data_IF_415295988736
#
_entry.id   IF_415295988736
#
_cell.length_a   1.000
_cell.length_b   1.000
_cell.length_c   1.000
_cell.angle_alpha   90.00
_cell.angle_beta   90.00
_cell.angle_gamma   90.00
#
_symmetry.space_group_name_H-M   'P 1'
#
loop_
_entity.id
_entity.type
_entity.pdbx_description
1 polymer ?
#
# COMPACT_ATOMS: atom_id res chain seq x y z
N UNK A 1 -5.95 -4.76 -6.32
CA UNK A 1 -4.85 -4.96 -5.66
C UNK A 1 -4.95 -3.42 -5.65
N UNK A 2 -4.43 -2.62 -3.94
CA UNK A 2 -4.61 -1.34 -4.00
C UNK A 2 -2.67 -1.19 -3.87
N UNK A 3 -1.79 -0.45 -4.35
CA UNK A 3 -0.46 -0.64 -3.81
C UNK A 3 -0.43 1.20 -3.13
N UNK A 4 -0.37 1.59 -2.43
CA UNK A 4 -0.48 2.89 -1.34
C UNK A 4 -1.27 3.54 -1.96
N UNK A 5 -2.78 2.97 -1.66
CA UNK A 5 -3.85 3.90 -2.24
C UNK A 5 -4.31 5.25 -1.33
N UNK A 6 -4.36 6.73 -1.95
CA UNK A 6 -4.61 7.76 -1.20
C UNK A 6 -5.74 8.51 -2.03
N UNK A 7 -7.25 8.78 -0.76
CA UNK A 7 -7.92 9.43 -1.60
C UNK A 7 -8.06 10.87 -1.85
N UNK A 8 -7.03 11.35 -2.26
CA UNK A 8 -6.75 13.09 -2.31
C UNK A 8 -6.14 13.79 -0.78
N UNK A 9 -6.43 14.69 -0.75
CA UNK A 9 -5.41 15.54 0.48
C UNK A 9 -5.45 15.34 1.66
N UNK A 10 -6.85 15.03 2.27
CA UNK A 10 -7.26 15.12 3.45
C UNK A 10 -8.70 14.61 3.45
N UNK A 11 -9.44 14.60 4.91
CA UNK A 11 -10.63 14.41 4.94
C UNK A 11 -12.12 15.38 4.78
N UNK A 12 -12.76 14.83 3.39
CA UNK A 12 -13.25 15.90 2.97
C UNK A 12 -12.44 16.83 2.22
N UNK A 13 -11.47 16.28 1.75
CA UNK A 13 -10.57 17.20 0.85
C UNK A 13 -10.08 16.00 -0.13
N UNK A 14 -10.72 15.10 -0.56
CA UNK A 14 -10.69 13.97 -1.49
C UNK A 14 -10.57 14.60 -2.40
N UNK A 15 -10.00 13.48 -3.56
CA UNK A 15 -10.31 13.54 -4.71
C UNK A 15 -11.87 13.21 -5.24
N UNK A 16 -12.10 14.53 -6.52
CA UNK A 16 -13.63 14.07 -6.73
C UNK A 16 -13.75 13.14 -8.35
N UNK A 17 -14.44 11.86 -7.60
CA UNK A 17 -15.26 11.51 -7.13
C UNK A 17 -14.62 11.04 -5.46
N UNK A 18 -15.19 11.16 -4.44
CA UNK A 18 -14.60 10.67 -3.34
C UNK A 18 -14.83 8.82 -3.59
N UNK A 19 -14.12 8.37 -3.21
CA UNK A 19 -14.02 6.79 -3.18
C UNK A 19 -14.22 6.20 -1.89
N UNK A 20 -13.48 7.01 -0.55
CA UNK A 20 -14.11 6.64 0.55
C UNK A 20 -14.92 7.28 1.34
N UNK A 21 -16.30 6.66 1.95
CA UNK A 21 -17.35 6.54 2.35
C UNK A 21 -17.19 7.02 3.46
N UNK A 22 -15.86 6.28 4.32
CA UNK A 22 -15.93 6.41 5.61
C UNK A 22 -16.99 5.73 6.63
N UNK A 23 -17.69 4.52 6.08
CA UNK A 23 -18.50 3.33 6.03
C UNK A 23 -17.48 2.09 6.22
N UNK A 24 -17.62 1.33 7.38
CA UNK A 24 -16.46 -0.11 7.32
C UNK A 24 -17.43 -0.82 6.60
N UNK A 25 -16.64 -1.52 5.72
CA UNK A 25 -16.75 -2.59 4.83
C UNK A 25 -17.80 -2.66 3.65
N UNK A 26 -17.52 -1.13 3.18
CA UNK A 26 -18.85 -0.34 2.55
C UNK A 26 -18.52 -0.97 0.72
N UNK A 27 -17.00 -0.99 0.63
CA UNK A 27 -16.71 -1.90 -0.76
C UNK A 27 -17.06 -3.29 -0.91
N UNK A 28 -18.18 -3.16 -1.34
CA UNK A 28 -18.95 -4.28 -2.14
C UNK A 28 -18.35 -4.30 -4.06
N UNK A 29 -17.38 -4.91 -3.48
CA UNK A 29 -16.66 -5.30 -5.07
C UNK A 29 -16.40 -6.70 -6.07
N UNK A 30 -17.47 -7.57 -4.81
CA UNK A 30 -17.35 -8.80 -5.37
C UNK A 30 -15.81 -9.83 -6.01
N UNK A 31 -15.03 -9.43 -5.27
CA UNK A 31 -13.66 -9.78 -5.21
C UNK A 31 -12.56 -9.93 -3.75
N UNK A 32 -11.78 -10.61 -4.16
CA UNK A 32 -10.43 -10.11 -3.41
C UNK A 32 -10.05 -8.85 -3.14
N UNK A 33 -9.46 -8.05 -1.76
CA UNK A 33 -8.82 -7.40 -2.23
C UNK A 33 -7.45 -7.81 -1.42
N UNK A 34 -6.40 -6.56 -1.89
CA UNK A 34 -5.31 -6.62 -1.35
C UNK A 34 -4.87 -5.11 -1.43
N UNK A 35 -4.73 -4.72 -0.46
CA UNK A 35 -3.92 -3.14 0.25
C UNK A 35 -2.53 -3.29 1.07
N UNK A 36 -1.53 -2.62 0.32
CA UNK A 36 -0.35 -2.65 0.52
C UNK A 36 0.17 -1.33 0.88
N UNK A 37 0.35 -0.94 2.25
CA UNK A 37 0.40 0.24 2.39
C UNK A 37 2.29 0.35 2.87
N UNK A 38 2.19 2.30 2.88
CA UNK A 38 3.85 2.41 3.59
C UNK A 38 3.49 3.33 4.83
N UNK A 39 4.69 3.09 5.37
CA UNK A 39 4.89 3.05 6.85
C UNK A 39 5.34 4.68 6.85
N UNK A 40 5.99 5.53 6.12
CA UNK A 40 6.22 6.41 5.73
C UNK A 40 5.10 7.82 4.84
N UNK A 41 4.29 7.07 4.75
CA UNK A 41 3.32 7.91 3.72
C UNK A 41 2.19 8.77 4.65
N UNK A 42 2.13 8.52 5.64
CA UNK A 42 1.58 9.71 6.68
C UNK A 42 2.67 10.53 7.58
N UNK A 43 3.77 10.95 6.87
CA UNK A 43 4.63 11.56 7.55
C UNK A 43 5.74 12.49 6.67
N UNK A 44 5.30 13.45 7.36
CA UNK A 44 5.56 15.03 6.32
C UNK A 44 7.19 14.41 6.06
N UNK A 45 7.58 14.94 4.84
CA UNK A 45 9.16 15.34 4.11
C UNK A 45 9.86 16.07 5.02
N UNK A 46 9.33 17.69 4.87
CA UNK A 46 9.54 18.55 5.57
C UNK A 46 8.48 19.58 5.81
N UNK A 47 8.63 21.15 6.35
CA UNK A 47 7.55 22.06 6.24
C UNK A 47 6.99 22.59 5.39
N UNK A 48 7.53 22.34 4.03
CA UNK A 48 7.17 22.87 2.68
C UNK A 48 5.86 21.50 2.48
N UNK A 49 6.55 20.31 1.95
CA UNK A 49 6.04 19.23 1.44
C UNK A 49 4.94 18.14 2.63
N UNK A 50 3.83 18.18 2.37
CA UNK A 50 2.70 17.59 3.41
C UNK A 50 3.09 16.16 3.31
N UNK A 51 2.35 15.02 3.92
CA UNK A 51 2.46 13.97 3.95
C UNK A 51 1.70 13.46 2.30
N UNK A 52 1.90 12.43 1.71
CA UNK A 52 1.96 12.24 0.15
C UNK A 52 0.44 10.80 0.70
N UNK A 53 0.37 10.03 1.83
CA UNK A 53 -0.76 9.36 1.95
C UNK A 53 -1.21 9.74 3.51
N UNK A 54 -1.70 10.91 3.58
CA UNK A 54 -2.15 11.39 5.17
C UNK A 54 -3.41 10.46 5.68
N UNK A 55 -3.58 10.59 6.88
CA UNK A 55 -4.26 9.23 8.12
C UNK A 55 -5.86 10.34 7.30
N UNK A 56 -6.79 9.65 7.40
CA UNK A 56 -8.13 9.61 7.04
C UNK A 56 -8.11 9.20 5.60
N UNK A 57 -7.74 9.24 4.56
CA UNK A 57 -7.96 9.11 3.77
C UNK A 57 -6.56 8.16 2.29
N UNK A 58 -5.87 7.43 3.72
CA UNK A 58 -4.72 6.61 3.00
C UNK A 58 -4.89 5.19 3.06
N UNK A 59 -4.16 4.08 2.69
CA UNK A 59 -4.44 2.76 2.92
C UNK A 59 -4.96 1.83 4.35
N UNK A 60 -4.89 2.57 5.03
CA UNK A 60 -5.46 2.32 6.40
C UNK A 60 -7.72 2.15 6.09
N UNK A 61 -7.43 3.47 5.82
CA UNK A 61 -8.29 4.37 5.06
C UNK A 61 -9.59 3.02 4.14
N UNK A 62 -8.70 2.57 3.44
CA UNK A 62 -9.13 1.81 2.12
C UNK A 62 -9.43 0.63 2.72
N UNK A 63 -8.48 0.21 3.42
CA UNK A 63 -8.38 -1.06 3.60
C UNK A 63 -9.90 -1.32 5.27
N UNK A 64 -10.46 -0.63 5.71
CA UNK A 64 -11.07 -0.27 6.94
C UNK A 64 -12.86 -1.05 5.92
N UNK A 65 -12.60 0.01 4.73
CA UNK A 65 -13.54 -0.15 3.90
C UNK A 65 -13.44 -1.32 3.08
N UNK A 66 -13.05 -2.57 2.91
CA UNK A 66 -12.82 -3.62 2.21
C UNK A 66 -13.67 -4.47 3.11
N UNK A 67 -14.78 -5.23 2.26
CA UNK A 67 -15.30 -6.32 2.55
C UNK A 67 -14.06 -7.56 2.36
N UNK A 68 -14.58 -8.77 3.36
CA UNK A 68 -13.80 -10.19 3.16
C UNK A 68 -13.87 -11.08 1.59
N UNK A 69 -12.97 -11.57 1.34
CA UNK A 69 -11.47 -11.68 1.91
C UNK A 69 -10.65 -10.21 1.37
N UNK A 70 -10.12 -9.85 2.06
CA UNK A 70 -8.85 -8.40 2.20
C UNK A 70 -7.62 -9.02 3.09
N UNK A 71 -6.83 -8.69 2.02
CA UNK A 71 -5.06 -8.93 2.99
C UNK A 71 -4.45 -7.22 3.14
N UNK A 72 -4.10 -6.95 4.27
CA UNK A 72 -3.58 -5.64 4.06
C UNK A 72 -2.07 -5.78 4.96
N UNK A 73 -1.09 -5.33 4.40
CA UNK A 73 0.13 -5.25 4.82
C UNK A 73 0.88 -4.07 4.23
N UNK A 74 1.51 -3.64 5.39
CA UNK A 74 2.10 -1.95 5.35
C UNK A 74 3.74 -2.50 5.68
N UNK A 75 4.87 -1.81 4.85
CA UNK A 75 5.94 -1.27 4.65
C UNK A 75 6.81 -0.82 5.84
N UNK A 76 7.37 -1.00 7.08
CA UNK A 76 7.43 -0.49 7.93
C UNK A 76 8.31 1.17 7.58
N UNK A 77 9.61 0.81 6.76
CA UNK A 77 10.60 1.77 6.46
C UNK A 77 10.08 2.69 5.42
N UNK A 78 9.23 2.77 4.58
CA UNK A 78 9.22 2.86 2.91
C UNK A 78 8.06 4.08 3.18
N UNK A 79 8.54 4.87 1.91
CA UNK A 79 6.99 5.81 1.45
C UNK A 79 6.38 5.87 0.29
N UNK A 80 5.54 6.85 -0.17
CA UNK A 80 4.47 6.80 -0.93
C UNK A 80 4.96 6.44 -2.27
N UNK A 81 6.18 6.75 -2.76
CA UNK A 81 7.16 6.59 -4.39
C UNK A 81 7.92 5.27 -4.09
N UNK A 82 8.05 4.90 -2.90
CA UNK A 82 9.44 3.65 -2.98
C UNK A 82 8.74 2.28 -3.89
N UNK A 83 7.77 2.25 -4.06
CA UNK A 83 6.95 1.44 -4.95
C UNK A 83 7.63 1.92 -6.60
N UNK A 84 7.82 3.15 -7.02
CA UNK A 84 7.96 3.29 -8.16
C UNK A 84 9.77 2.63 -8.69
N UNK A 85 9.98 3.16 -9.72
CA UNK A 85 11.16 2.95 -10.56
C UNK A 85 12.60 3.47 -9.82
N UNK A 86 13.28 3.43 -9.72
CA UNK A 86 14.87 4.00 -9.32
C UNK A 86 15.08 5.26 -10.61
N UNK A 87 14.96 5.05 -11.71
CA UNK A 87 14.94 5.80 -12.75
C UNK A 87 13.61 6.28 -13.50
N UNK A 88 13.21 7.19 -13.06
CA UNK A 88 11.95 7.88 -13.39
C UNK A 88 12.01 8.79 -14.54
N UNK A 89 11.54 8.66 -15.66
CA UNK A 89 11.69 9.45 -17.00
C UNK A 89 11.23 10.62 -16.70
N UNK A 90 11.88 11.58 -17.28
CA UNK A 90 11.11 13.28 -17.46
C UNK A 90 11.46 13.85 -16.09
N UNK A 91 11.09 14.96 -15.87
CA UNK A 91 11.36 16.08 -14.65
C UNK A 91 10.28 15.74 -13.52
N UNK A 92 9.22 15.15 -13.84
CA UNK A 92 7.80 14.93 -12.41
C UNK A 92 8.78 13.67 -12.08
N UNK A 93 9.04 12.56 -12.95
CA UNK A 93 9.57 11.47 -12.70
C UNK A 93 11.18 11.83 -11.06
N UNK A 94 11.94 12.40 -11.70
CA UNK A 94 13.09 13.16 -11.11
C UNK A 94 12.57 13.92 -9.68
N UNK A 95 11.46 14.54 -9.95
CA UNK A 95 11.02 14.96 -8.51
C UNK A 95 10.02 14.08 -7.69
N UNK A 96 9.78 13.10 -8.12
CA UNK A 96 8.86 12.39 -7.45
C UNK A 96 9.87 12.15 -5.94
N UNK A 97 11.19 11.45 -6.17
CA UNK A 97 12.26 11.77 -4.91
C UNK A 97 11.99 12.59 -3.95
N UNK A 98 11.80 13.84 -4.21
CA UNK A 98 11.67 15.10 -3.43
C UNK A 98 10.07 15.60 -2.88
N UNK A 99 9.09 14.88 -3.00
CA UNK A 99 7.82 15.34 -2.75
C UNK A 99 7.94 14.37 -1.48
N UNK A 100 7.80 12.88 -1.25
CA UNK A 100 7.29 12.56 -0.46
C UNK A 100 8.93 11.71 0.48
N UNK A 101 8.24 11.45 1.76
CA UNK A 101 9.50 10.99 2.84
C UNK A 101 9.16 9.63 2.61
N UNK A 102 10.38 9.02 2.02
CA UNK A 102 10.98 7.99 1.42
C UNK A 102 12.20 6.73 2.57
N UNK A 103 12.25 5.87 2.15
CA UNK A 103 13.03 4.69 2.54
C UNK A 103 14.34 4.87 2.27
N UNK A 104 15.36 4.20 2.33
CA UNK A 104 16.77 4.09 2.15
C UNK A 104 16.96 4.27 0.37
N UNK A 105 16.13 2.88 0.20
CA UNK A 105 16.44 2.56 -1.48
C UNK A 105 14.67 2.21 -1.79
N UNK A 106 14.41 2.16 -2.92
CA UNK A 106 13.26 1.79 -3.45
C UNK A 106 13.11 0.21 -3.70
N UNK A 107 14.23 -0.25 -4.24
CA UNK A 107 14.20 -1.75 -4.89
C UNK A 107 13.58 -2.89 -3.67
N UNK A 108 13.72 -3.02 -2.42
CA UNK A 108 12.83 -3.79 -1.78
C UNK A 108 11.48 -3.69 -1.46
N UNK A 109 11.26 -2.19 -1.78
CA UNK A 109 10.05 -1.88 -1.51
C UNK A 109 9.42 -2.46 -2.81
N UNK A 110 9.94 -2.52 -4.34
CA UNK A 110 9.24 -2.91 -5.06
C UNK A 110 9.17 -4.38 -5.75
N UNK A 111 10.43 -5.15 -5.01
CA UNK A 111 10.14 -6.24 -4.79
C UNK A 111 9.41 -7.36 -4.38
N UNK A 112 9.17 -6.30 -2.81
CA UNK A 112 7.88 -7.01 -2.04
C UNK A 112 6.39 -6.31 -2.79
N UNK A 113 6.35 -5.75 -3.11
CA UNK A 113 4.77 -4.99 -4.22
C UNK A 113 5.00 -6.07 -5.21
N UNK A 114 6.10 -6.15 -6.04
CA UNK A 114 5.85 -7.69 -7.10
C UNK A 114 5.39 -8.93 -6.70
N UNK A 115 6.26 -9.03 -5.48
CA UNK A 115 6.34 -10.44 -5.02
C UNK A 115 5.01 -10.62 -4.12
N UNK A 116 4.36 -10.01 -3.40
CA UNK A 116 2.83 -9.94 -2.96
C UNK A 116 1.55 -10.14 -3.99
N UNK A 117 1.90 -9.34 -4.94
CA UNK A 117 1.01 -9.22 -6.08
C UNK A 117 0.49 -10.83 -6.28
N UNK A 118 2.10 -11.07 -6.97
CA UNK A 118 2.11 -12.64 -7.37
C UNK A 118 1.85 -13.87 -6.38
N UNK A 119 1.89 -13.83 -5.43
CA UNK A 119 1.29 -14.08 -4.25
C UNK A 119 -0.21 -14.24 -4.12
N UNK A 120 -0.87 -12.83 -3.92
CA UNK A 120 -2.17 -12.64 -4.19
C UNK A 120 -2.96 -13.06 -4.94
N UNK A 121 -2.27 -13.19 -6.60
CA UNK A 121 -2.71 -13.81 -7.99
C UNK A 121 -2.87 -14.85 -7.61
N UNK A 122 -1.65 -15.79 -7.27
CA UNK A 122 -2.09 -17.37 -7.55
C UNK A 122 -3.02 -17.66 -5.98
N UNK A 123 -3.22 -17.21 -5.45
CA UNK A 123 -4.21 -17.54 -4.10
C UNK A 123 -5.51 -17.63 -4.57
N UNK A 124 -5.69 -16.55 -5.37
CA UNK A 124 -7.77 -16.25 -5.33
C UNK A 124 -7.60 -16.77 -6.98
N UNK A 125 -6.67 -16.55 -8.17
CA UNK A 125 -6.87 -16.99 -9.54
C UNK A 125 -6.61 -18.53 -9.85
N UNK A 126 -5.65 -18.94 -8.92
CA UNK A 126 -4.69 -20.32 -9.44
C UNK A 126 -4.96 -21.18 -7.93
N UNK A 127 -6.04 -21.15 -7.39
CA UNK A 127 -6.29 -21.86 -5.62
C UNK A 127 -5.11 -22.46 -5.30
N UNK A 128 -4.21 -21.43 -5.17
CA UNK A 128 -2.56 -21.41 -4.86
C UNK A 128 -2.55 -20.87 -3.57
N UNK A 129 -2.92 -20.97 -2.14
CA UNK A 129 -2.74 -19.79 -0.93
C UNK A 129 -1.04 -20.11 -0.51
N UNK A 130 -0.43 -21.14 -1.09
CA UNK A 130 0.86 -21.07 -0.13
C UNK A 130 1.81 -20.31 0.12
N UNK A 131 2.05 -19.53 -0.65
CA UNK A 131 2.92 -18.29 -0.68
C UNK A 131 2.49 -17.25 0.71
N UNK A 132 0.78 -16.71 -0.13
CA UNK A 132 0.36 -15.87 1.01
C UNK A 132 -0.02 -16.01 2.23
N UNK A 133 0.31 -17.58 2.73
CA UNK A 133 -0.17 -18.19 3.84
C UNK A 133 1.09 -18.27 4.64
N UNK A 134 2.60 -18.02 3.76
CA UNK A 134 3.77 -18.30 4.27
C UNK A 134 4.00 -17.01 4.83
N UNK A 135 3.95 -15.64 4.17
CA UNK A 135 3.83 -14.47 4.25
C UNK A 135 2.79 -13.74 6.09
N UNK A 136 1.61 -14.35 5.74
CA UNK A 136 0.55 -14.70 7.28
C UNK A 136 1.42 -14.87 8.23
N UNK A 137 2.12 -15.96 8.38
CA UNK A 137 2.60 -16.97 8.88
C UNK A 137 3.82 -16.36 9.97
N UNK A 138 4.57 -15.16 9.06
CA UNK A 138 5.89 -14.59 9.41
C UNK A 138 6.81 -16.08 9.13
N UNK A 139 6.63 -16.77 8.43
CA UNK A 139 7.29 -18.20 8.21
C UNK A 139 7.91 -17.59 6.59
N UNK A 140 7.93 -16.61 5.92
CA UNK A 140 9.25 -16.45 4.86
C UNK A 140 10.37 -15.60 4.90
N UNK A 141 11.40 -16.06 5.07
CA UNK A 141 12.55 -15.50 5.42
C UNK A 141 13.16 -14.48 4.37
N UNK A 142 12.85 -14.34 3.32
CA UNK A 142 12.91 -13.86 1.77
C UNK A 142 12.66 -12.40 1.87
N UNK A 143 11.35 -12.24 2.65
CA UNK A 143 10.80 -10.86 2.19
C UNK A 143 11.68 -9.62 2.68
N UNK A 144 12.47 -8.91 1.19
CA UNK A 144 13.02 -8.00 1.57
C UNK A 144 12.83 -6.88 2.84
N UNK A 145 11.87 -6.54 3.21
CA UNK A 145 12.08 -5.42 4.46
C UNK A 145 11.24 -5.93 5.48
N UNK A 146 11.01 -4.93 6.51
CA UNK A 146 10.60 -5.03 7.62
C UNK A 146 8.72 -5.27 7.55
N UNK A 147 7.95 -5.69 7.94
CA UNK A 147 6.33 -5.29 7.38
C UNK A 147 5.77 -4.71 9.25
N UNK A 148 5.04 -3.76 9.40
CA UNK A 148 4.60 -2.99 10.46
C UNK A 148 3.14 -4.09 10.58
N UNK A 149 2.63 -4.45 10.17
CA UNK A 149 0.98 -4.49 9.95
C UNK A 149 0.80 -6.12 8.67
N UNK A 150 0.42 -7.26 9.27
CA UNK A 150 -0.03 -8.12 8.38
C UNK A 150 -1.41 -8.82 8.63
N UNK A 151 -2.43 -8.33 8.21
CA UNK A 151 -3.45 -8.65 8.65
C UNK A 151 -4.68 -8.77 7.17
N UNK A 152 -5.55 -9.74 7.46
CA UNK A 152 -5.95 -10.76 7.02
C UNK A 152 -7.80 -10.95 7.59
N UNK A 153 -8.63 -9.67 6.36
CA UNK A 153 -9.55 -10.28 7.08
C UNK A 153 -10.66 -11.23 5.98
N UNK A 154 -11.35 -12.23 6.14
CA UNK A 154 -11.50 -13.63 5.74
C UNK A 154 -13.53 -13.84 5.96
#
# INVERSE_FOLDING_TARGET
MGIDPVDGMDKGKQTPPPVLTYVPQSFDLDMAVLVVGSGLGEIKRNRFFPPCAPKGVNHEDFYNECQAPACYLVVKDYGHTDMLDDETKGIRGKLSYCTCKNGKTREPMRQLVGGIMVAFMKAYLEDDPSYLNAIKGGKETRIPVDLQTVEFFM
#
